data_IF_863634156025
#
_entry.id   IF_863634156025
#
_cell.length_a   1.000
_cell.length_b   1.000
_cell.length_c   1.000
_cell.angle_alpha   90.00
_cell.angle_beta   90.00
_cell.angle_gamma   90.00
#
_symmetry.space_group_name_H-M   'P 1'
#
loop_
_entity.id
_entity.type
_entity.pdbx_description
1 polymer ?
#
# COMPACT_ATOMS: atom_id res chain seq x y z
N UNK A 1 -75.43 -12.00 8.05
CA UNK A 1 -76.23 -10.56 8.33
C UNK A 1 -75.44 -9.40 8.58
N UNK A 2 -75.12 -8.20 7.81
CA UNK A 2 -74.21 -6.90 7.63
C UNK A 2 -73.87 -5.95 8.80
N UNK A 3 -72.69 -5.87 9.71
CA UNK A 3 -73.06 -4.47 9.64
C UNK A 3 -71.20 -3.99 8.99
N UNK A 4 -71.24 -2.78 8.64
CA UNK A 4 -70.17 -2.12 7.97
C UNK A 4 -69.45 -0.80 8.35
N UNK A 5 -68.57 -0.79 9.11
CA UNK A 5 -67.44 0.79 9.27
C UNK A 5 -67.91 1.37 9.90
N UNK A 6 -66.62 2.43 10.40
CA UNK A 6 -66.43 3.76 10.65
C UNK A 6 -64.76 4.15 11.01
N UNK A 7 -63.74 4.22 10.58
CA UNK A 7 -63.39 5.71 9.99
C UNK A 7 -62.75 6.06 11.31
N UNK A 8 -61.44 6.59 11.06
CA UNK A 8 -60.59 7.39 12.08
C UNK A 8 -59.58 7.30 11.71
N UNK A 9 -58.47 7.54 10.53
CA UNK A 9 -57.69 8.70 10.50
C UNK A 9 -57.05 9.68 11.80
N UNK A 10 -55.87 9.32 11.02
CA UNK A 10 -54.49 10.28 11.24
C UNK A 10 -53.57 10.06 12.61
N UNK A 11 -52.49 9.96 12.39
CA UNK A 11 -51.22 10.60 12.49
C UNK A 11 -50.35 10.25 14.10
N UNK A 12 -49.28 9.65 14.03
CA UNK A 12 -48.49 9.06 14.90
C UNK A 12 -47.01 8.99 14.38
N UNK A 13 -46.91 9.61 13.59
CA UNK A 13 -45.50 9.31 12.70
C UNK A 13 -44.03 9.47 13.61
N UNK A 14 -43.84 9.04 14.42
CA UNK A 14 -42.59 8.94 14.88
C UNK A 14 -41.97 7.46 15.75
N UNK A 15 -40.92 7.05 14.51
CA UNK A 15 -40.48 5.85 14.92
C UNK A 15 -38.71 5.84 14.10
N UNK A 16 -38.29 7.03 15.07
CA UNK A 16 -36.52 6.70 15.11
C UNK A 16 -36.01 6.53 14.17
N UNK A 17 -35.28 7.06 13.62
CA UNK A 17 -33.97 7.37 12.70
C UNK A 17 -32.66 6.12 13.24
N UNK A 18 -32.31 5.40 12.59
CA UNK A 18 -30.90 5.20 12.88
C UNK A 18 -30.85 3.85 12.68
N UNK A 19 -30.74 3.38 11.54
CA UNK A 19 -30.04 2.21 11.04
C UNK A 19 -29.04 2.28 9.97
N UNK A 20 -28.20 3.26 10.20
CA UNK A 20 -26.58 4.25 9.79
C UNK A 20 -26.18 2.75 9.40
N UNK A 21 -25.89 2.35 7.86
CA UNK A 21 -24.65 2.28 7.40
C UNK A 21 -23.73 0.79 7.99
N UNK A 22 -23.69 -0.27 7.33
CA UNK A 22 -22.96 -1.35 8.52
C UNK A 22 -22.94 -2.30 7.61
N UNK A 23 -22.49 -2.59 6.16
CA UNK A 23 -21.74 -3.82 5.95
C UNK A 23 -21.36 -3.00 4.73
N UNK A 24 -20.61 -2.55 4.18
CA UNK A 24 -19.65 -2.16 3.40
C UNK A 24 -18.03 -2.36 4.11
N UNK A 25 -17.98 -3.30 4.34
CA UNK A 25 -16.32 -4.37 5.01
C UNK A 25 -15.96 -4.40 3.40
N UNK A 26 -16.09 -3.76 2.14
CA UNK A 26 -15.24 -4.16 1.25
C UNK A 26 -14.04 -3.64 2.05
N UNK A 27 -13.07 -4.18 2.14
CA UNK A 27 -11.80 -4.34 2.48
C UNK A 27 -11.02 -4.24 1.19
N UNK A 28 -11.16 -3.35 0.63
CA UNK A 28 -10.53 -2.50 -0.52
C UNK A 28 -8.78 -3.21 0.04
N UNK A 29 -8.13 -4.08 0.06
CA UNK A 29 -7.00 -3.52 0.46
C UNK A 29 -5.97 -3.64 -1.17
N UNK A 30 -5.82 -1.90 -1.11
CA UNK A 30 -5.32 -1.53 -2.70
C UNK A 30 -3.98 -2.73 -2.51
N UNK A 31 -3.87 -2.98 -3.67
CA UNK A 31 -2.52 -4.01 -4.06
C UNK A 31 -1.07 -3.58 -3.20
N UNK A 32 -1.46 -2.46 -3.13
CA UNK A 32 -0.07 -1.66 -1.94
C UNK A 32 0.00 -2.37 -0.50
N UNK A 33 -1.22 -2.81 -0.14
CA UNK A 33 -1.35 -3.09 1.55
C UNK A 33 -0.68 -4.70 1.71
N UNK A 34 -0.66 -5.34 0.40
CA UNK A 34 0.10 -6.61 0.23
C UNK A 34 1.25 -6.30 -0.38
N UNK A 35 1.76 -5.51 -1.04
CA UNK A 35 3.04 -5.51 -1.14
C UNK A 35 3.65 -4.60 -0.02
N UNK A 36 3.14 -4.06 1.09
CA UNK A 36 3.76 -3.43 2.46
C UNK A 36 3.61 -3.69 3.25
N UNK A 37 3.17 -4.91 3.42
CA UNK A 37 2.55 -5.60 4.93
C UNK A 37 3.60 -5.64 5.90
N UNK A 38 3.99 -4.65 6.74
CA UNK A 38 4.83 -4.31 8.12
C UNK A 38 4.73 -5.59 8.76
N UNK A 39 5.90 -6.79 8.68
CA UNK A 39 6.47 -7.27 9.25
C UNK A 39 7.65 -6.77 10.26
N UNK A 40 7.27 -7.41 11.59
CA UNK A 40 7.90 -6.09 12.50
C UNK A 40 9.34 -6.50 12.89
N UNK A 41 9.94 -7.28 12.15
CA UNK A 41 11.41 -7.93 12.32
C UNK A 41 12.17 -7.01 12.03
N UNK A 42 12.68 -5.83 12.18
CA UNK A 42 13.93 -5.19 12.29
C UNK A 42 15.41 -5.75 11.85
N UNK A 43 15.60 -7.30 11.84
CA UNK A 43 16.87 -7.98 11.25
C UNK A 43 16.43 -7.78 9.66
N UNK A 44 17.61 -7.80 9.39
CA UNK A 44 18.32 -7.85 7.76
C UNK A 44 17.45 -8.62 6.78
N UNK A 45 16.19 -9.36 7.26
CA UNK A 45 14.91 -9.92 6.71
C UNK A 45 13.94 -9.50 6.08
N UNK A 46 13.81 -7.98 7.03
CA UNK A 46 12.21 -7.02 6.19
C UNK A 46 12.54 -5.84 5.24
N UNK A 47 14.19 -5.58 4.50
CA UNK A 47 14.15 -4.54 3.94
C UNK A 47 13.43 -5.14 2.52
N UNK A 48 12.36 -4.39 1.80
CA UNK A 48 12.08 -4.66 0.71
C UNK A 48 13.08 -5.27 -0.19
N UNK A 49 13.20 -6.27 -1.15
CA UNK A 49 13.99 -6.63 -2.26
C UNK A 49 13.18 -6.97 -3.13
N UNK A 50 13.83 -6.82 -4.49
CA UNK A 50 13.21 -6.73 -6.19
C UNK A 50 13.65 -8.09 -6.34
N UNK A 51 14.59 -8.28 -6.11
CA UNK A 51 15.50 -9.79 -7.12
C UNK A 51 14.59 -10.89 -6.75
N UNK A 52 14.16 -11.48 -8.16
CA UNK A 52 13.13 -12.30 -8.40
C UNK A 52 11.57 -12.02 -8.17
N UNK A 53 11.53 -10.77 -8.23
CA UNK A 53 10.23 -9.83 -8.57
C UNK A 53 10.08 -9.52 -10.41
N UNK A 54 9.26 -9.51 -10.27
CA UNK A 54 8.53 -8.23 -11.89
C UNK A 54 9.33 -7.39 -11.64
N UNK A 55 9.56 -6.64 -10.70
CA UNK A 55 10.73 -5.16 -10.45
C UNK A 55 12.22 -5.75 -10.33
N UNK A 56 12.44 -7.11 -10.92
CA UNK A 56 14.14 -7.28 -10.80
C UNK A 56 13.99 -6.62 -12.32
N UNK A 57 15.48 -5.79 -12.43
CA UNK A 57 16.47 -5.45 -13.50
C UNK A 57 16.46 -6.40 -14.26
N UNK A 58 17.10 -7.68 -13.85
CA UNK A 58 17.41 -8.45 -14.68
C UNK A 58 16.47 -9.04 -15.86
N UNK A 59 15.37 -9.15 -15.53
CA UNK A 59 14.32 -9.49 -16.54
C UNK A 59 13.50 -8.59 -16.95
N UNK A 60 13.85 -6.66 -16.29
CA UNK A 60 13.40 -5.88 -16.95
C UNK A 60 13.33 -5.95 -18.30
N UNK A 61 12.07 -5.76 -19.48
CA UNK A 61 12.03 -5.59 -20.54
C UNK A 61 11.53 -4.15 -21.23
N UNK A 62 12.24 -3.19 -21.91
CA UNK A 62 11.98 -1.88 -22.14
C UNK A 62 12.33 -0.92 -22.10
N UNK A 63 11.62 0.37 -22.41
CA UNK A 63 12.18 1.75 -21.62
C UNK A 63 11.44 2.01 -19.93
N UNK A 64 11.77 2.70 -19.50
CA UNK A 64 11.21 2.98 -18.08
C UNK A 64 12.14 3.56 -17.09
N UNK A 65 12.13 3.08 -15.97
CA UNK A 65 12.38 3.99 -14.87
C UNK A 65 13.72 2.98 -13.77
N UNK A 66 14.69 3.07 -13.07
CA UNK A 66 15.61 2.39 -12.61
C UNK A 66 15.75 3.14 -11.26
N UNK A 67 14.93 2.75 -9.81
CA UNK A 67 14.78 3.65 -8.53
C UNK A 67 16.00 2.37 -8.39
N UNK A 68 17.16 3.31 -7.46
CA UNK A 68 18.40 2.79 -6.75
C UNK A 68 18.09 3.48 -5.43
N UNK A 69 17.93 2.44 -3.99
CA UNK A 69 17.97 2.99 -2.60
C UNK A 69 18.77 2.34 -2.07
N UNK A 70 19.85 3.43 -1.56
CA UNK A 70 21.16 2.99 -0.77
C UNK A 70 21.17 3.57 0.19
N UNK A 71 21.54 3.52 1.59
CA UNK A 71 21.96 4.09 2.84
C UNK A 71 22.34 2.72 3.81
N UNK A 72 21.69 3.15 4.68
CA UNK A 72 22.02 2.10 5.92
C UNK A 72 20.83 2.28 7.34
N UNK A 73 20.54 0.85 7.31
CA UNK A 73 19.20 0.47 8.55
C UNK A 73 20.04 0.17 9.56
N UNK A 74 19.00 0.22 10.49
CA UNK A 74 19.51 -0.02 11.78
C UNK A 74 19.03 -1.68 12.06
N UNK A 75 19.85 -2.83 12.09
CA UNK A 75 19.42 -3.85 12.91
C UNK A 75 20.16 -4.20 14.13
N UNK A 76 19.00 -4.11 15.47
CA UNK A 76 19.85 -4.22 16.85
C UNK A 76 20.84 -4.06 16.60
N UNK A 77 21.57 -2.65 17.13
CA UNK A 77 22.06 -1.99 17.17
C UNK A 77 23.71 -1.91 16.53
N UNK A 78 23.63 -2.76 14.89
CA UNK A 78 24.11 -2.87 13.76
C UNK A 78 23.92 -1.95 12.66
N UNK A 79 24.55 -1.37 12.13
CA UNK A 79 24.34 -0.11 11.02
C UNK A 79 24.76 -1.31 9.98
N UNK A 80 23.49 -1.52 9.04
CA UNK A 80 23.65 -2.22 7.68
C UNK A 80 24.10 -1.66 6.63
N UNK A 81 24.43 -1.76 5.53
CA UNK A 81 24.48 -0.99 4.39
C UNK A 81 23.67 -1.70 3.55
N UNK A 82 22.87 -0.71 2.83
CA UNK A 82 21.36 -1.23 2.04
C UNK A 82 21.80 -1.02 0.56
N UNK A 83 21.20 -1.59 -0.34
CA UNK A 83 21.51 -1.35 -1.73
C UNK A 83 20.43 -2.26 -2.80
N UNK A 84 19.76 -1.45 -3.01
CA UNK A 84 18.58 -2.36 -3.10
C UNK A 84 18.13 -1.46 -4.86
N UNK A 85 17.90 -1.90 -5.47
CA UNK A 85 17.21 -1.02 -7.44
C UNK A 85 16.42 -2.17 -7.59
N UNK A 86 15.56 -1.18 -8.10
CA UNK A 86 14.27 -1.64 -8.54
C UNK A 86 14.17 -1.49 -10.44
N UNK A 87 13.41 -1.76 -11.13
CA UNK A 87 13.39 -1.15 -12.56
C UNK A 87 11.60 -1.69 -12.82
N UNK A 88 11.26 -0.02 -13.39
CA UNK A 88 9.70 -0.16 -13.00
C UNK A 88 9.52 0.63 -14.48
N UNK A 89 8.00 0.83 -14.68
CA UNK A 89 7.90 0.93 -16.07
C UNK A 89 7.23 2.62 -16.58
N UNK A 90 6.98 3.04 -15.39
CA UNK A 90 6.49 4.49 -14.38
C UNK A 90 7.56 5.32 -13.75
N UNK A 91 7.45 6.41 -13.52
CA UNK A 91 8.50 7.47 -12.73
C UNK A 91 7.48 7.29 -11.16
N UNK A 92 6.24 7.01 -11.27
CA UNK A 92 5.60 7.02 -10.60
C UNK A 92 5.56 5.96 -9.72
N UNK A 93 5.62 4.73 -10.31
CA UNK A 93 5.74 3.39 -9.60
C UNK A 93 7.92 3.45 -8.90
N UNK A 94 8.23 4.11 -9.80
CA UNK A 94 10.18 4.25 -9.45
C UNK A 94 9.76 5.25 -7.85
N UNK A 95 9.27 6.04 -8.16
CA UNK A 95 9.08 7.18 -6.92
C UNK A 95 8.45 7.06 -5.58
N UNK A 96 7.68 6.20 -5.92
CA UNK A 96 6.77 4.84 -4.61
C UNK A 96 7.53 3.86 -4.17
N UNK A 97 8.34 3.30 -4.95
CA UNK A 97 9.51 2.61 -4.44
C UNK A 97 10.60 3.23 -3.45
N UNK A 98 11.41 4.22 -3.83
CA UNK A 98 11.82 5.15 -3.29
C UNK A 98 11.24 5.39 -2.21
N UNK A 99 10.00 5.97 -2.44
CA UNK A 99 9.29 6.72 -0.36
C UNK A 99 9.50 5.53 0.43
N UNK A 100 8.87 4.22 0.34
CA UNK A 100 8.85 3.08 0.67
C UNK A 100 10.53 2.88 1.33
N UNK A 101 11.26 2.12 1.03
CA UNK A 101 12.38 2.47 1.04
C UNK A 101 13.41 3.54 1.94
N UNK A 102 12.74 4.35 1.71
CA UNK A 102 12.74 5.61 2.81
C UNK A 102 12.96 5.29 4.23
N UNK A 103 11.21 4.29 4.42
CA UNK A 103 10.91 4.34 5.64
C UNK A 103 12.10 3.13 6.62
N UNK A 104 12.91 2.64 5.90
CA UNK A 104 13.82 1.26 6.24
C UNK A 104 14.90 2.03 6.29
N UNK A 105 15.52 2.87 5.44
CA UNK A 105 16.71 3.53 5.68
C UNK A 105 16.50 4.63 6.84
N UNK A 106 17.46 4.41 7.74
CA UNK A 106 18.35 5.41 8.79
C UNK A 106 18.95 6.62 8.29
N UNK A 107 19.78 6.05 7.55
CA UNK A 107 20.58 7.05 6.96
C UNK A 107 20.79 6.91 5.40
N UNK A 108 20.12 8.08 4.66
CA UNK A 108 19.85 7.70 3.13
C UNK A 108 21.27 8.66 2.37
N UNK A 109 21.99 7.15 1.76
CA UNK A 109 23.45 7.24 0.72
C UNK A 109 22.69 8.27 -0.46
N UNK A 110 21.72 7.64 -1.45
CA UNK A 110 21.29 7.70 -2.59
C UNK A 110 20.23 7.22 -2.68
N UNK A 111 19.31 7.80 -3.19
CA UNK A 111 17.96 7.91 -3.40
C UNK A 111 17.03 8.76 -4.75
N UNK A 112 17.48 7.73 -6.11
CA UNK A 112 16.94 8.55 -7.12
C UNK A 112 16.20 7.35 -7.96
N UNK A 113 15.76 7.94 -8.67
CA UNK A 113 15.00 7.43 -10.05
C UNK A 113 15.80 7.67 -11.56
N UNK A 114 16.83 6.88 -12.28
CA UNK A 114 16.92 7.21 -13.31
C UNK A 114 16.25 6.56 -14.86
N UNK A 115 16.20 7.25 -15.57
CA UNK A 115 15.30 6.51 -16.98
C UNK A 115 16.49 5.50 -17.17
N UNK A 116 15.81 4.29 -17.51
CA UNK A 116 16.49 3.26 -17.36
C UNK A 116 15.83 2.09 -19.40
N UNK A 117 16.71 1.82 -19.68
CA UNK A 117 16.43 0.91 -21.28
C UNK A 117 16.94 -0.20 -20.65
N UNK A 118 16.56 -1.88 -20.91
CA UNK A 118 17.34 -3.09 -20.82
C UNK A 118 17.18 -3.32 -22.30
#
# INVERSE_FOLDING_TARGET
MSKTQKAGKRSGLVTVCALAFGLSACQIQSPSDLLFGSTWDTSRANIPNTYGTQYDCRTFQGSGWKGIAGGRSNDLDQGMSVSVAGCFHSLDECQAFLALMSSYLYFQEYMRCNPHTA
#
